data_IF_278081432037
#
_entry.id   IF_278081432037
#
_cell.length_a   1.000
_cell.length_b   1.000
_cell.length_c   1.000
_cell.angle_alpha   90.00
_cell.angle_beta   90.00
_cell.angle_gamma   90.00
#
_symmetry.space_group_name_H-M   'P 1'
#
loop_
_entity.id
_entity.type
_entity.pdbx_description
1 polymer ?
#
# COMPACT_ATOMS: atom_id res chain seq x y z
N UNK A 1 -27.37 -21.12 -13.72
CA UNK A 1 -26.47 -21.57 -12.44
C UNK A 1 -27.01 -21.14 -11.38
N UNK A 2 -27.40 -21.82 -10.10
CA UNK A 2 -27.31 -21.78 -8.56
C UNK A 2 -26.44 -21.11 -7.89
N UNK A 3 -26.60 -19.67 -7.50
CA UNK A 3 -25.37 -18.99 -6.73
C UNK A 3 -25.01 -19.97 -5.68
N UNK A 4 -23.44 -20.56 -5.27
CA UNK A 4 -23.31 -20.57 -4.29
C UNK A 4 -23.46 -20.34 -2.97
N UNK A 5 -24.20 -20.33 -1.85
CA UNK A 5 -24.49 -19.84 -0.61
C UNK A 5 -23.34 -19.87 0.04
N UNK A 6 -23.30 -18.50 1.03
CA UNK A 6 -22.31 -19.29 2.13
C UNK A 6 -23.40 -19.80 3.22
N UNK A 7 -22.86 -21.06 3.76
CA UNK A 7 -24.01 -21.81 5.07
C UNK A 7 -23.15 -21.14 6.33
N UNK A 8 -22.16 -21.72 6.51
CA UNK A 8 -20.81 -20.84 8.18
C UNK A 8 -20.09 -20.68 7.75
N UNK A 9 -19.69 -19.70 9.04
CA UNK A 9 -18.30 -19.16 9.38
C UNK A 9 -18.02 -19.26 10.45
N UNK A 10 -17.05 -19.98 10.53
CA UNK A 10 -16.65 -20.26 12.00
C UNK A 10 -15.22 -20.03 12.15
N UNK A 11 -15.20 -18.99 13.64
CA UNK A 11 -13.97 -18.77 13.68
C UNK A 11 -12.95 -19.28 14.36
N UNK A 12 -11.61 -19.62 13.20
CA UNK A 12 -10.20 -20.62 13.82
C UNK A 12 -9.12 -19.78 13.49
N UNK A 13 -8.19 -20.93 14.49
CA UNK A 13 -6.65 -20.67 13.97
C UNK A 13 -6.13 -21.68 13.33
N UNK A 14 -5.60 -21.81 12.04
CA UNK A 14 -5.00 -22.53 11.17
C UNK A 14 -3.72 -22.41 11.34
N UNK A 15 -3.29 -24.00 11.51
CA UNK A 15 -1.78 -24.07 11.65
C UNK A 15 -1.05 -25.30 10.42
N UNK A 16 -0.30 -24.82 9.92
CA UNK A 16 0.09 -26.13 8.55
C UNK A 16 1.66 -24.91 7.96
N UNK A 17 1.59 -25.96 7.15
CA UNK A 17 2.71 -25.18 6.39
C UNK A 17 1.81 -24.45 4.81
N UNK A 18 2.18 -23.24 4.92
CA UNK A 18 1.94 -22.71 3.47
C UNK A 18 3.07 -23.03 1.94
N UNK A 19 1.49 -23.47 0.91
CA UNK A 19 1.56 -23.82 -0.05
C UNK A 19 1.20 -22.69 -0.64
N UNK A 20 1.91 -22.79 -2.34
CA UNK A 20 1.71 -21.83 -3.47
C UNK A 20 1.56 -22.30 -4.85
N UNK A 21 0.57 -22.43 -5.44
CA UNK A 21 0.56 -22.76 -7.02
C UNK A 21 -0.54 -22.76 -7.44
N UNK A 22 -0.67 -22.28 -9.21
CA UNK A 22 -1.64 -21.49 -10.21
C UNK A 22 -2.58 -20.70 -9.43
N UNK A 23 -1.60 -19.90 -9.04
CA UNK A 23 -2.22 -18.21 -8.33
C UNK A 23 -3.12 -18.80 -6.87
N UNK A 24 -2.90 -19.59 -6.25
CA UNK A 24 -3.49 -19.96 -5.34
C UNK A 24 -2.78 -20.67 -4.56
N UNK A 25 -2.94 -20.33 -2.79
CA UNK A 25 -2.37 -20.54 -1.47
C UNK A 25 -3.46 -21.45 -0.57
N UNK A 26 -2.30 -22.38 -0.26
CA UNK A 26 -3.54 -22.92 0.75
C UNK A 26 -2.29 -23.76 1.50
N UNK A 27 -3.13 -23.88 3.14
CA UNK A 27 -2.09 -24.45 4.24
C UNK A 27 -2.43 -26.09 4.32
N UNK A 28 -1.75 -26.66 4.64
CA UNK A 28 -1.71 -28.17 4.61
C UNK A 28 -1.31 -28.44 6.45
N UNK A 29 -2.68 -28.88 6.73
CA UNK A 29 -2.61 -29.01 8.40
C UNK A 29 -2.27 -30.44 8.79
N UNK A 30 -1.79 -30.45 10.21
CA UNK A 30 -0.84 -31.72 10.57
C UNK A 30 -2.20 -32.78 10.91
N UNK A 31 -2.56 -32.74 10.91
CA UNK A 31 -3.70 -33.71 10.62
C UNK A 31 -4.69 -34.14 9.09
N UNK A 32 -3.67 -33.72 8.37
CA UNK A 32 -3.99 -33.73 6.91
C UNK A 32 -5.53 -33.19 6.01
N UNK A 33 -5.73 -32.39 6.63
CA UNK A 33 -6.45 -31.87 5.89
C UNK A 33 -5.92 -29.89 5.01
N UNK A 34 -6.40 -30.15 3.66
CA UNK A 34 -5.39 -28.75 3.11
C UNK A 34 -7.18 -27.91 3.21
N UNK A 35 -6.51 -26.65 3.60
CA UNK A 35 -7.40 -25.15 3.23
C UNK A 35 -7.30 -24.16 2.38
N UNK A 36 -7.43 -24.18 1.29
CA UNK A 36 -7.31 -22.65 0.49
C UNK A 36 -7.50 -21.40 1.17
N UNK A 37 -7.08 -20.86 0.94
CA UNK A 37 -6.66 -19.55 1.51
C UNK A 37 -7.56 -18.32 0.65
N UNK A 38 -8.13 -17.75 1.19
CA UNK A 38 -8.74 -16.65 0.53
C UNK A 38 -8.24 -15.42 0.21
N UNK A 39 -7.48 -15.43 -0.44
CA UNK A 39 -6.02 -13.96 -0.71
C UNK A 39 -6.74 -13.34 -1.68
N UNK A 40 -6.42 -12.11 -1.40
CA UNK A 40 -6.82 -10.95 -2.41
C UNK A 40 -4.92 -10.12 -2.37
N UNK A 41 -5.61 -8.92 -3.29
CA UNK A 41 -4.21 -8.53 -4.03
C UNK A 41 -3.30 -7.21 -2.39
N UNK A 42 -4.70 -7.70 -1.56
CA UNK A 42 -4.06 -6.69 -0.37
C UNK A 42 -4.10 -6.88 0.76
N UNK A 43 -3.91 -8.55 0.72
CA UNK A 43 -3.92 -9.64 1.80
C UNK A 43 -2.60 -10.25 1.42
N UNK A 44 -1.91 -10.77 0.10
CA UNK A 44 -0.76 -11.87 -0.35
C UNK A 44 0.29 -11.19 0.04
N UNK A 45 0.52 -9.57 0.18
CA UNK A 45 1.79 -9.56 0.77
C UNK A 45 2.66 -9.98 2.03
N UNK A 46 1.59 -10.74 3.21
CA UNK A 46 1.29 -11.00 4.67
C UNK A 46 1.92 -12.03 4.68
N UNK A 47 2.05 -12.96 3.24
CA UNK A 47 1.92 -14.64 2.63
C UNK A 47 2.90 -14.49 2.18
N UNK A 48 3.05 -14.56 1.11
CA UNK A 48 4.22 -14.67 -0.11
C UNK A 48 5.35 -14.84 -0.05
N UNK A 49 6.18 -14.35 1.28
CA UNK A 49 7.23 -14.56 1.61
C UNK A 49 7.84 -15.74 2.56
N UNK A 50 6.13 -16.26 3.22
CA UNK A 50 6.21 -17.71 4.04
C UNK A 50 5.93 -19.02 3.24
N UNK A 51 5.63 -18.60 1.84
CA UNK A 51 5.81 -19.90 1.30
C UNK A 51 6.84 -21.12 1.41
N UNK A 52 6.20 -22.43 2.23
CA UNK A 52 7.28 -23.33 1.69
C UNK A 52 7.38 -23.58 4.02
N UNK A 53 6.74 -22.39 4.47
CA UNK A 53 7.29 -22.02 5.60
C UNK A 53 6.12 -22.72 6.56
N UNK A 54 6.16 -23.34 8.25
CA UNK A 54 4.94 -23.83 8.90
C UNK A 54 4.25 -22.14 9.24
N UNK A 55 3.74 -22.42 9.26
CA UNK A 55 2.37 -20.76 9.79
C UNK A 55 0.97 -20.89 10.68
N UNK A 56 0.91 -19.82 11.42
CA UNK A 56 -0.24 -20.29 12.29
C UNK A 56 -1.08 -18.56 11.57
N UNK A 57 -2.12 -18.67 11.35
CA UNK A 57 -3.15 -17.90 10.89
C UNK A 57 -4.84 -17.54 11.62
N UNK A 58 -4.98 -16.93 12.29
CA UNK A 58 -6.27 -16.54 12.44
C UNK A 58 -7.40 -16.04 11.77
N UNK A 59 -8.21 -16.59 11.97
CA UNK A 59 -9.21 -16.28 10.60
C UNK A 59 -10.88 -17.35 10.38
N UNK A 60 -11.36 -17.62 9.90
CA UNK A 60 -12.52 -18.16 9.75
C UNK A 60 -12.60 -19.51 8.88
N UNK A 61 -13.09 -20.33 8.88
CA UNK A 61 -13.43 -21.55 8.10
C UNK A 61 -14.58 -21.04 7.21
N UNK A 62 -14.79 -21.13 6.12
CA UNK A 62 -16.13 -20.69 5.64
C UNK A 62 -16.76 -21.60 4.92
N UNK A 63 -17.89 -22.34 4.73
CA UNK A 63 -18.20 -23.44 4.22
C UNK A 63 -19.82 -22.97 3.63
N UNK A 64 -19.79 -23.67 2.37
CA UNK A 64 -20.65 -22.88 1.34
C UNK A 64 -21.74 -24.23 1.08
N UNK A 65 -22.77 -23.96 0.61
CA UNK A 65 -23.73 -25.11 -0.18
C UNK A 65 -23.12 -26.23 -1.00
N UNK A 66 -22.33 -25.80 -1.57
CA UNK A 66 -21.87 -27.18 -2.35
C UNK A 66 -20.59 -27.98 -1.58
N UNK A 67 -20.78 -27.53 -0.23
CA UNK A 67 -19.75 -28.07 1.08
C UNK A 67 -18.56 -27.97 0.50
N UNK A 68 -17.92 -26.48 -0.21
CA UNK A 68 -16.78 -26.66 -0.57
C UNK A 68 -15.92 -25.67 1.12
N UNK A 69 -15.25 -25.97 1.25
CA UNK A 69 -14.68 -24.88 2.87
C UNK A 69 -13.28 -24.39 1.94
N UNK A 70 -13.34 -23.06 2.81
CA UNK A 70 -12.06 -21.99 2.42
C UNK A 70 -11.82 -21.26 4.04
N UNK A 71 -10.69 -21.22 4.08
CA UNK A 71 -9.99 -20.47 5.09
C UNK A 71 -9.96 -19.09 4.39
N UNK A 72 -10.66 -18.07 5.45
CA UNK A 72 -10.27 -16.31 5.66
C UNK A 72 -9.57 -16.12 6.46
N UNK A 73 -8.32 -15.70 5.93
CA UNK A 73 -7.43 -15.09 6.76
C UNK A 73 -8.08 -13.85 7.83
N UNK A 74 -7.54 -13.50 8.71
CA UNK A 74 -7.99 -12.33 9.74
C UNK A 74 -6.43 -11.74 10.26
N UNK A 75 -5.53 -10.79 9.04
CA UNK A 75 -4.51 -10.08 9.30
C UNK A 75 -4.57 -9.45 10.33
N UNK A 76 -4.20 -9.71 11.67
CA UNK A 76 -4.47 -8.64 13.13
C UNK A 76 -3.02 -7.57 12.58
N UNK A 77 -3.41 -6.46 12.81
CA UNK A 77 -2.78 -5.34 12.91
C UNK A 77 -1.74 -6.16 14.12
N UNK A 78 -0.24 -6.36 13.79
CA UNK A 78 0.58 -6.33 14.79
C UNK A 78 0.63 -5.25 15.90
N UNK A 79 0.26 -5.23 17.50
CA UNK A 79 -0.23 -4.42 18.08
C UNK A 79 1.40 -3.33 17.99
N UNK A 80 2.04 -3.72 17.63
CA UNK A 80 3.78 -2.98 17.24
C UNK A 80 4.17 -2.75 16.01
N UNK A 81 3.21 -2.27 15.44
CA UNK A 81 3.53 -2.17 13.45
C UNK A 81 4.87 -1.20 13.61
N UNK A 82 6.10 -1.63 13.38
CA UNK A 82 6.96 -0.37 12.95
C UNK A 82 6.29 0.96 12.06
N UNK A 83 6.84 2.19 12.75
CA UNK A 83 6.30 3.28 12.14
C UNK A 83 6.56 2.91 10.75
N UNK A 84 6.00 3.48 9.53
CA UNK A 84 6.21 3.52 7.98
C UNK A 84 7.11 5.09 8.13
N UNK A 85 8.68 4.74 7.96
CA UNK A 85 9.72 5.30 7.57
C UNK A 85 9.83 5.85 6.28
N UNK A 86 9.59 7.21 5.67
CA UNK A 86 9.83 7.66 4.30
C UNK A 86 11.30 8.29 4.48
N UNK A 87 12.22 7.97 4.18
CA UNK A 87 13.49 8.11 4.17
C UNK A 87 14.53 9.16 2.56
N UNK A 88 14.82 9.90 2.82
CA UNK A 88 15.65 9.76 1.24
C UNK A 88 17.29 9.75 1.51
N UNK A 89 17.64 9.35 0.19
CA UNK A 89 19.02 9.69 0.03
C UNK A 89 19.41 10.51 -1.56
N UNK A 90 20.27 10.79 -1.51
CA UNK A 90 20.78 11.74 -2.97
C UNK A 90 22.09 11.54 -3.22
N UNK A 91 22.48 10.05 -2.96
CA UNK A 91 24.05 9.61 -3.12
C UNK A 91 23.80 9.10 -5.06
N UNK A 92 24.59 9.38 -5.23
CA UNK A 92 25.00 9.08 -6.60
C UNK A 92 24.74 10.06 -7.83
N UNK A 93 24.63 11.19 -7.14
CA UNK A 93 23.78 12.27 -7.99
C UNK A 93 21.88 12.06 -8.66
N UNK A 94 20.95 11.28 -8.07
CA UNK A 94 20.33 10.66 -8.03
C UNK A 94 19.31 10.79 -6.87
N UNK A 95 18.11 11.34 -6.87
CA UNK A 95 17.21 11.75 -6.12
C UNK A 95 16.46 10.07 -5.33
N UNK A 96 16.19 9.53 -4.48
CA UNK A 96 15.51 8.02 -4.14
C UNK A 96 15.12 8.29 -2.85
N UNK A 97 14.11 7.12 -2.74
CA UNK A 97 13.12 7.59 -1.38
C UNK A 97 13.12 6.05 -1.19
N UNK A 98 13.29 5.21 0.06
CA UNK A 98 12.76 4.62 1.14
C UNK A 98 11.85 4.21 1.90
N UNK A 99 10.85 3.41 1.67
CA UNK A 99 10.29 3.31 2.80
C UNK A 99 10.81 2.41 3.83
N UNK A 100 11.15 2.39 4.58
CA UNK A 100 11.65 1.32 5.81
C UNK A 100 12.81 0.72 5.13
N UNK A 101 13.58 1.25 4.80
CA UNK A 101 15.06 1.07 4.57
C UNK A 101 14.79 0.21 3.06
N UNK A 102 13.53 -0.14 2.52
CA UNK A 102 13.71 -0.52 0.82
C UNK A 102 13.30 0.56 0.32
N UNK A 103 14.27 0.31 -1.14
CA UNK A 103 14.32 1.66 -1.98
C UNK A 103 13.30 1.77 -2.66
N UNK A 104 12.10 2.56 -2.84
CA UNK A 104 10.61 2.48 -3.46
C UNK A 104 10.58 3.60 -4.35
N UNK A 105 11.79 4.67 -4.83
CA UNK A 105 12.12 5.27 -5.81
C UNK A 105 13.14 5.86 -6.24
N UNK A 106 13.37 5.99 -7.33
CA UNK A 106 15.05 6.74 -7.77
C UNK A 106 14.82 7.14 -9.40
N UNK A 107 15.22 8.31 -9.29
CA UNK A 107 15.29 9.27 -10.20
C UNK A 107 16.46 10.05 -10.77
N UNK A 108 17.03 9.79 -11.96
CA UNK A 108 18.39 10.94 -12.38
C UNK A 108 18.06 12.36 -13.05
N UNK A 109 16.83 12.51 -13.21
CA UNK A 109 16.07 13.92 -13.26
C UNK A 109 16.08 14.54 -12.34
N UNK A 110 16.08 14.18 -11.23
CA UNK A 110 15.71 14.82 -9.60
C UNK A 110 17.49 14.64 -8.65
N UNK A 111 17.64 15.83 -8.60
CA UNK A 111 18.72 16.20 -7.59
C UNK A 111 18.62 16.13 -6.39
N UNK A 112 17.67 16.18 -5.74
CA UNK A 112 16.69 16.05 -3.85
C UNK A 112 15.27 16.03 -4.64
N UNK A 113 15.05 15.49 -2.80
CA UNK A 113 13.40 15.27 -2.63
C UNK A 113 13.28 14.79 -1.27
N UNK A 114 12.28 15.13 -0.72
CA UNK A 114 11.78 15.43 0.65
C UNK A 114 10.71 15.25 0.83
N UNK A 115 9.95 15.11 1.91
CA UNK A 115 8.56 15.17 2.40
C UNK A 115 8.22 16.75 2.85
N UNK A 116 7.13 16.91 2.09
CA UNK A 116 6.16 18.05 2.52
C UNK A 116 5.80 18.08 3.10
N UNK A 117 4.57 17.29 3.63
CA UNK A 117 3.93 16.78 4.54
C UNK A 117 2.95 15.26 4.90
N UNK A 118 2.97 14.72 5.88
CA UNK A 118 2.55 13.70 5.71
C UNK A 118 1.04 13.57 5.99
N UNK A 119 0.17 12.50 6.23
CA UNK A 119 -1.21 12.87 6.24
C UNK A 119 -1.51 11.37 7.15
N UNK A 120 -1.91 11.06 8.25
CA UNK A 120 -2.32 9.70 8.91
C UNK A 120 -3.56 9.47 8.00
N UNK A 121 -3.65 8.18 7.78
CA UNK A 121 -4.76 7.12 7.34
C UNK A 121 -5.53 6.29 8.21
N UNK A 122 -6.35 5.18 7.79
CA UNK A 122 -6.18 4.24 8.46
C UNK A 122 -5.30 2.89 7.65
N UNK A 123 -4.30 2.66 8.65
CA UNK A 123 -3.36 1.45 8.76
C UNK A 123 -2.36 2.32 8.35
N UNK A 124 -2.31 3.25 7.99
CA UNK A 124 -0.69 3.90 7.46
C UNK A 124 -0.96 5.62 7.08
N UNK A 125 -0.06 5.99 6.27
CA UNK A 125 0.09 7.33 5.77
C UNK A 125 0.00 8.15 4.51
N UNK A 126 -0.55 8.79 4.01
CA UNK A 126 0.15 9.70 2.93
C UNK A 126 1.01 10.41 2.99
N UNK A 127 2.08 10.50 2.24
CA UNK A 127 2.88 11.38 2.17
C UNK A 127 2.94 12.37 0.69
N UNK A 128 2.86 13.71 0.79
CA UNK A 128 3.43 14.45 -0.29
C UNK A 128 4.60 14.51 -0.12
N UNK A 129 5.46 14.31 -1.46
CA UNK A 129 6.89 14.43 -1.69
C UNK A 129 7.62 15.71 -2.91
N UNK A 130 8.00 16.27 -2.39
CA UNK A 130 8.39 16.99 -3.20
C UNK A 130 9.87 16.11 -4.28
N UNK A 131 9.75 16.77 -5.57
CA UNK A 131 10.75 16.29 -6.63
C UNK A 131 11.78 17.71 -6.98
N UNK A 132 13.01 17.77 -6.85
CA UNK A 132 13.73 18.97 -6.69
C UNK A 132 14.77 18.56 -8.39
N UNK A 133 14.59 19.18 -9.28
CA UNK A 133 15.88 19.46 -10.24
C UNK A 133 16.98 20.00 -9.87
N UNK A 134 16.73 21.00 -8.84
CA UNK A 134 18.12 21.64 -7.92
C UNK A 134 18.20 22.95 -9.01
N UNK A 135 17.22 23.30 -10.23
CA UNK A 135 17.04 24.25 -10.92
C UNK A 135 16.19 25.28 -10.73
N UNK A 136 16.30 26.11 -11.22
CA UNK A 136 15.32 28.04 -10.77
C UNK A 136 13.77 27.79 -11.82
N UNK A 137 14.45 26.96 -13.13
CA UNK A 137 12.99 27.14 -14.08
C UNK A 137 11.74 25.83 -13.62
N UNK A 138 12.05 24.86 -12.83
CA UNK A 138 11.56 23.96 -12.22
C UNK A 138 11.87 23.44 -10.94
N UNK A 139 11.81 24.72 -10.25
CA UNK A 139 12.32 24.14 -8.79
C UNK A 139 11.43 23.15 -7.61
N UNK A 140 10.32 22.92 -8.52
CA UNK A 140 9.82 21.77 -7.68
C UNK A 140 8.91 20.95 -8.68
N UNK A 141 8.42 19.93 -8.54
CA UNK A 141 7.14 18.37 -8.85
C UNK A 141 6.85 17.79 -7.52
N UNK A 142 5.62 17.51 -7.85
CA UNK A 142 4.96 16.45 -6.36
C UNK A 142 4.74 15.17 -7.07
N UNK A 143 4.57 14.20 -5.82
CA UNK A 143 4.34 12.69 -6.04
C UNK A 143 3.65 12.58 -4.67
N UNK A 144 2.09 12.01 -4.69
CA UNK A 144 2.52 11.18 -3.53
C UNK A 144 2.34 9.59 -2.93
N UNK A 145 2.83 9.59 -2.25
CA UNK A 145 3.53 7.66 -1.35
C UNK A 145 2.37 7.68 -0.59
N UNK A 146 1.82 6.25 -0.84
CA UNK A 146 0.88 5.48 0.31
C UNK A 146 1.76 4.77 0.76
N UNK A 147 1.88 4.55 1.81
CA UNK A 147 2.16 3.90 2.18
C UNK A 147 1.67 2.82 3.78
N UNK A 148 1.27 1.84 3.51
CA UNK A 148 0.11 0.87 4.48
C UNK A 148 1.15 0.16 4.91
N UNK A 149 0.46 -0.34 6.23
CA UNK A 149 1.19 -1.39 6.69
C UNK A 149 0.64 -2.59 5.74
N UNK A 150 1.76 -3.51 6.07
CA UNK A 150 1.14 -4.82 4.72
C UNK A 150 0.70 -4.58 3.56
N UNK A 151 1.47 -3.66 3.19
CA UNK A 151 1.02 -3.72 1.53
C UNK A 151 2.08 -3.07 0.61
N UNK A 152 2.31 -3.18 -0.35
CA UNK A 152 3.44 -2.71 -1.27
C UNK A 152 2.57 -0.75 -1.31
N UNK A 153 4.01 0.17 -1.40
CA UNK A 153 3.73 1.39 -1.38
C UNK A 153 3.03 1.84 -2.52
N UNK A 154 1.89 2.59 -2.57
CA UNK A 154 1.49 2.91 -4.13
C UNK A 154 2.50 4.56 -4.34
N UNK A 155 2.48 4.87 -5.22
CA UNK A 155 2.80 6.00 -5.59
C UNK A 155 2.14 6.71 -6.76
N UNK A 156 1.98 7.97 -7.03
CA UNK A 156 1.11 8.54 -7.91
C UNK A 156 1.62 9.05 -9.30
N UNK A 157 1.19 9.40 -10.61
CA UNK A 157 2.09 10.12 -11.30
C UNK A 157 2.79 11.58 -10.59
N UNK A 158 4.09 12.27 -11.25
CA UNK A 158 4.44 13.08 -10.94
C UNK A 158 3.35 14.76 -11.47
N UNK A 159 3.00 15.49 -11.12
CA UNK A 159 1.64 16.31 -10.67
C UNK A 159 2.68 17.61 -10.22
N UNK A 160 2.06 18.85 -11.44
CA UNK A 160 2.41 20.41 -10.84
C UNK A 160 2.93 21.42 -11.66
N UNK A 161 3.10 22.25 -11.32
CA UNK A 161 3.33 23.39 -12.56
C UNK A 161 4.58 24.07 -12.15
N UNK A 162 5.78 23.73 -11.83
CA UNK A 162 7.29 23.73 -10.85
C UNK A 162 7.18 25.14 -9.90
N UNK A 163 5.87 25.10 -9.28
CA UNK A 163 5.82 25.87 -8.27
C UNK A 163 6.53 25.02 -7.13
N UNK A 164 7.14 25.55 -6.05
CA UNK A 164 8.01 25.19 -5.06
C UNK A 164 6.69 25.57 -3.45
N UNK A 165 6.08 26.39 -3.97
CA UNK A 165 5.23 26.98 -2.77
C UNK A 165 3.29 26.72 -3.10
N UNK A 166 2.94 25.43 -2.22
CA UNK A 166 1.99 24.77 -2.44
C UNK A 166 1.45 24.99 -1.05
N UNK A 167 0.31 25.71 -1.37
CA UNK A 167 -1.42 25.95 -0.23
C UNK A 167 -1.50 24.45 -0.21
N UNK A 168 -1.65 23.79 0.88
CA UNK A 168 -2.37 22.34 0.83
C UNK A 168 -3.67 22.57 2.08
N UNK A 169 -4.87 21.99 1.46
CA UNK A 169 -5.29 21.41 2.58
C UNK A 169 -5.82 20.62 2.48
N UNK A 170 -6.12 20.10 3.82
CA UNK A 170 -7.16 18.37 3.44
C UNK A 170 -8.59 18.63 4.40
N UNK A 171 -9.50 17.62 3.79
CA UNK A 171 -10.10 16.94 4.70
C UNK A 171 -10.42 15.66 4.97
N UNK A 172 -11.77 14.73 5.55
CA UNK A 172 -11.53 13.20 5.89
C UNK A 172 -11.47 12.60 4.17
N UNK A 173 -11.47 13.33 3.35
CA UNK A 173 -12.45 12.41 1.68
C UNK A 173 -10.97 12.69 1.16
N UNK A 174 -10.43 13.97 0.85
CA UNK A 174 -9.29 14.77 -0.14
C UNK A 174 -8.50 15.42 1.11
N UNK A 175 -7.03 15.19 0.29
CA UNK A 175 -6.21 16.19 0.20
C UNK A 175 -6.03 17.02 -1.07
N UNK A 176 -5.60 18.62 -1.21
CA UNK A 176 -5.75 19.34 -2.19
C UNK A 176 -4.53 20.08 -1.99
N UNK A 177 -3.82 20.63 -3.21
CA UNK A 177 -2.79 21.40 -3.38
C UNK A 177 -2.99 22.13 -4.50
N UNK A 178 -3.40 23.38 -3.26
CA UNK A 178 -3.30 24.56 -5.04
C UNK A 178 -1.80 25.74 -5.19
N UNK A 179 -1.40 25.29 -6.25
CA UNK A 179 0.22 25.59 -7.34
C UNK A 179 0.35 26.92 -7.95
N UNK A 180 0.53 28.18 -6.93
CA UNK A 180 0.53 29.41 -7.69
C UNK A 180 1.27 29.22 -9.41
N UNK A 181 0.94 30.14 -9.92
CA UNK A 181 1.68 30.37 -11.53
C UNK A 181 0.79 30.33 -12.02
N UNK A 182 1.23 30.35 -13.67
CA UNK A 182 0.79 30.84 -14.79
C UNK A 182 0.76 29.51 -15.71
N UNK A 183 0.15 29.11 -15.73
CA UNK A 183 -1.61 28.56 -15.04
C UNK A 183 -1.13 28.40 -13.61
N UNK A 184 -2.10 28.95 -12.90
CA UNK A 184 -1.54 28.14 -11.53
C UNK A 184 -3.00 27.23 -11.77
N UNK A 185 -2.62 25.90 -10.90
CA UNK A 185 -3.02 24.50 -10.75
C UNK A 185 -3.65 24.31 -9.48
N UNK A 186 -4.66 23.27 -9.48
CA UNK A 186 -5.04 22.83 -8.05
C UNK A 186 -4.92 21.18 -8.29
N UNK A 187 -4.73 20.76 -7.73
CA UNK A 187 -4.37 19.04 -7.45
C UNK A 187 -5.57 18.70 -6.18
N UNK A 188 -6.04 17.18 -6.43
CA UNK A 188 -6.94 16.56 -5.46
C UNK A 188 -6.75 15.47 -5.65
N UNK A 189 -6.50 14.77 -4.29
CA UNK A 189 -5.90 13.27 -4.40
C UNK A 189 -7.11 12.34 -3.02
N UNK A 190 -8.08 11.98 -3.46
CA UNK A 190 -9.21 11.21 -3.03
C UNK A 190 -8.08 10.58 -2.10
N UNK A 191 -8.91 10.06 -1.02
CA UNK A 191 -7.99 9.55 0.24
C UNK A 191 -9.19 7.77 0.23
N UNK A 192 -9.84 7.48 -0.61
CA UNK A 192 -11.29 6.74 -0.42
C UNK A 192 -10.04 5.31 -1.65
N UNK A 193 -10.17 6.10 -3.27
CA UNK A 193 -9.22 5.11 -3.66
C UNK A 193 -7.71 5.48 -4.16
N UNK A 194 -7.32 6.18 -3.88
CA UNK A 194 -5.99 6.85 -3.95
C UNK A 194 -5.69 7.50 -4.89
N UNK A 195 -6.84 8.23 -6.10
CA UNK A 195 -6.47 8.47 -7.32
C UNK A 195 -5.82 10.12 -7.56
N UNK A 196 -4.99 10.70 -7.82
CA UNK A 196 -5.36 11.91 -8.14
C UNK A 196 -5.83 12.30 -9.68
N UNK A 197 -6.12 13.94 -9.57
CA UNK A 197 -7.01 14.49 -10.23
C UNK A 197 -6.71 15.77 -10.02
N UNK A 198 -6.42 16.86 -11.24
CA UNK A 198 -6.35 17.99 -11.44
C UNK A 198 -8.46 18.49 -11.31
N UNK A 199 -8.16 20.09 -10.68
CA UNK A 199 -9.87 20.40 -10.36
C UNK A 199 -9.70 21.89 -11.14
#
# INVERSE_FOLDING_TARGET
>A
MSATELESMIPTTLTGKLNYATLNYWVDTPDGHRYELLINETNEPFIMDKVGEKITLNGAVLTYSDKSQFFQPKFERAPHAKPLILTKSTDDDAASLYLDSNKIYTSEEYVDVGVEKEFPINNGKVSLVWLSTGGTACPAMFIYVVARQNSLPLMTSEFGNCSDIPTITNNKKEITVSLPGNPAQTWAFDLSDFRLYEK
#
